data_IF_393540547945
#
_entry.id   IF_393540547945
#
_cell.length_a   1.000
_cell.length_b   1.000
_cell.length_c   1.000
_cell.angle_alpha   90.00
_cell.angle_beta   90.00
_cell.angle_gamma   90.00
#
_symmetry.space_group_name_H-M   'P 1'
#
loop_
_entity.id
_entity.type
_entity.pdbx_description
1 polymer ?
#
# COMPACT_ATOMS: atom_id res chain seq x y z
N UNK A 1 20.56 21.53 -33.35
CA UNK A 1 19.87 21.37 -32.22
C UNK A 1 21.15 21.35 -31.16
N UNK A 2 21.15 22.14 -30.14
CA UNK A 2 22.16 22.15 -29.42
C UNK A 2 22.66 20.94 -28.19
N UNK A 3 23.52 21.07 -27.66
CA UNK A 3 24.00 19.83 -26.53
C UNK A 3 23.30 21.21 -25.48
N UNK A 4 22.50 20.71 -24.57
CA UNK A 4 23.03 21.93 -23.25
C UNK A 4 24.63 20.87 -22.84
N UNK A 5 25.19 21.46 -22.61
CA UNK A 5 26.41 21.31 -21.78
C UNK A 5 26.30 22.12 -19.98
N UNK A 6 26.86 21.15 -19.18
CA UNK A 6 26.79 21.38 -17.83
C UNK A 6 28.06 22.52 -17.74
N UNK A 7 28.02 23.43 -16.47
CA UNK A 7 28.79 24.44 -16.28
C UNK A 7 30.44 23.71 -15.84
N UNK A 8 30.48 22.20 -15.89
CA UNK A 8 31.48 22.16 -16.07
C UNK A 8 32.35 21.22 -17.80
N UNK A 9 31.95 21.99 -18.39
CA UNK A 9 32.08 21.39 -19.88
C UNK A 9 31.92 19.31 -20.31
N UNK A 10 31.60 19.21 -19.22
CA UNK A 10 31.16 17.32 -19.37
C UNK A 10 29.95 17.16 -20.28
N UNK A 11 30.00 16.28 -21.06
CA UNK A 11 28.36 16.09 -21.84
C UNK A 11 27.49 15.88 -21.08
N UNK A 12 25.67 16.31 -20.66
CA UNK A 12 24.98 16.16 -19.97
C UNK A 12 24.75 14.45 -20.35
N UNK A 13 25.44 13.76 -19.08
CA UNK A 13 24.89 12.02 -19.76
C UNK A 13 23.00 11.38 -18.88
N UNK A 14 22.66 12.19 -20.00
CA UNK A 14 20.95 11.82 -20.08
C UNK A 14 21.32 10.36 -19.64
N UNK A 15 20.73 9.76 -18.25
CA UNK A 15 21.04 8.55 -18.00
C UNK A 15 19.92 7.92 -19.00
N UNK A 16 19.48 7.37 -20.05
CA UNK A 16 19.06 6.70 -20.81
C UNK A 16 17.85 5.64 -19.63
N UNK A 17 16.54 5.91 -19.70
CA UNK A 17 15.90 4.92 -18.89
C UNK A 17 15.49 3.68 -19.07
N UNK A 18 15.52 2.61 -18.43
CA UNK A 18 15.72 1.11 -18.82
C UNK A 18 14.45 0.62 -19.27
N UNK A 19 14.59 0.25 -19.65
CA UNK A 19 13.45 -0.39 -20.93
C UNK A 19 12.55 -1.44 -19.93
N UNK A 20 10.99 -1.61 -20.60
CA UNK A 20 10.55 -2.96 -20.26
C UNK A 20 10.03 -3.44 -21.36
N UNK A 21 10.76 -5.09 -21.72
CA UNK A 21 10.89 -5.90 -22.43
C UNK A 21 9.36 -6.65 -22.41
N UNK A 22 8.70 -6.76 -21.51
CA UNK A 22 7.34 -7.06 -21.51
C UNK A 22 6.14 -5.98 -22.15
N UNK A 23 6.03 -4.50 -21.42
CA UNK A 23 5.32 -3.74 -21.92
C UNK A 23 6.00 -3.02 -23.10
N UNK A 24 6.82 -3.21 -24.01
CA UNK A 24 7.60 -2.35 -24.78
C UNK A 24 7.59 -0.85 -25.21
N UNK A 25 7.65 -0.62 -23.39
CA UNK A 25 8.30 1.31 -22.74
C UNK A 25 9.11 1.17 -22.09
N UNK A 26 9.98 2.32 -23.04
CA UNK A 26 11.11 3.33 -21.05
C UNK A 26 10.19 3.37 -20.33
N UNK A 27 11.07 2.41 -19.65
CA UNK A 27 10.16 2.44 -17.86
C UNK A 27 10.62 3.88 -17.34
N UNK A 28 9.33 4.23 -16.93
CA UNK A 28 9.65 5.84 -15.88
C UNK A 28 9.69 6.11 -14.95
N UNK A 29 10.27 6.96 -14.62
CA UNK A 29 11.03 7.07 -13.00
C UNK A 29 10.77 6.05 -11.73
N UNK A 30 11.25 5.63 -11.12
CA UNK A 30 11.00 4.78 -10.13
C UNK A 30 9.61 3.78 -10.68
N UNK A 31 9.65 3.33 -11.75
CA UNK A 31 8.34 2.34 -11.68
C UNK A 31 8.78 0.50 -11.76
N UNK A 32 7.90 0.07 -11.81
CA UNK A 32 8.23 -1.61 -12.19
C UNK A 32 7.10 -2.25 -12.62
N UNK A 33 7.30 -3.56 -13.96
CA UNK A 33 6.73 -4.12 -13.96
C UNK A 33 5.40 -5.37 -12.72
N UNK A 34 4.42 -5.22 -12.81
CA UNK A 34 3.97 -6.15 -12.15
C UNK A 34 3.72 -7.39 -12.78
N UNK A 35 4.08 -8.54 -13.02
CA UNK A 35 3.83 -9.95 -13.88
C UNK A 35 2.57 -10.43 -13.49
N UNK A 36 2.05 -10.25 -11.96
CA UNK A 36 0.57 -10.26 -12.03
C UNK A 36 -0.39 -9.54 -13.00
N UNK A 37 -0.41 -7.87 -12.74
CA UNK A 37 -1.34 -7.35 -13.25
C UNK A 37 -0.62 -6.80 -14.43
N UNK A 38 0.31 -7.32 -14.84
CA UNK A 38 0.91 -7.66 -16.41
C UNK A 38 1.03 -6.29 -17.00
N UNK A 39 1.27 -5.09 -16.37
CA UNK A 39 1.43 -3.68 -16.46
C UNK A 39 2.56 -2.69 -15.72
N UNK A 40 3.59 -1.96 -16.17
CA UNK A 40 4.10 -0.94 -15.43
C UNK A 40 3.10 0.17 -14.75
N UNK A 41 4.15 -0.15 -13.14
CA UNK A 41 3.41 0.60 -12.36
C UNK A 41 4.37 1.78 -11.62
N UNK A 42 3.78 3.10 -12.41
CA UNK A 42 4.40 4.13 -11.33
C UNK A 42 4.59 4.01 -9.75
N UNK A 43 5.90 4.71 -9.39
CA UNK A 43 6.01 4.15 -8.23
C UNK A 43 5.54 3.32 -7.23
N UNK A 44 5.86 1.81 -8.16
CA UNK A 44 5.49 1.08 -7.49
C UNK A 44 6.04 0.69 -6.45
N UNK A 45 4.89 0.21 -5.30
CA UNK A 45 5.05 0.18 -4.06
C UNK A 45 5.07 -1.99 -3.94
N UNK A 46 4.03 -2.42 -4.03
CA UNK A 46 3.75 -3.38 -4.49
C UNK A 46 2.36 -4.00 -4.98
N UNK A 47 2.38 -5.41 -5.32
CA UNK A 47 0.88 -5.60 -5.69
C UNK A 47 0.08 -6.44 -4.11
N UNK A 48 -1.30 -5.73 -4.16
CA UNK A 48 -1.80 -6.36 -2.50
C UNK A 48 -2.97 -7.32 -3.26
N UNK A 49 -2.60 -8.65 -2.39
CA UNK A 49 -3.63 -9.27 -3.04
C UNK A 49 -5.42 -9.21 -2.75
N UNK A 50 -5.15 -8.26 -0.87
CA UNK A 50 -6.50 -7.56 -0.31
C UNK A 50 -7.11 -6.69 -1.58
N UNK A 51 -6.43 -6.00 -2.42
CA UNK A 51 -7.28 -5.09 -2.92
C UNK A 51 -7.25 -5.60 -4.41
N UNK A 52 -6.61 -6.69 -4.52
CA UNK A 52 -6.22 -7.28 -6.00
C UNK A 52 -5.83 -6.43 -7.38
N UNK A 53 -4.84 -5.78 -6.76
CA UNK A 53 -4.67 -4.70 -7.42
C UNK A 53 -2.86 -4.10 -7.14
N UNK A 54 -1.73 -3.63 -8.02
CA UNK A 54 -1.26 -3.02 -7.68
C UNK A 54 -1.25 -1.36 -7.04
N UNK A 55 -0.48 -1.48 -5.53
CA UNK A 55 0.03 0.14 -5.22
C UNK A 55 0.63 0.73 -5.86
N UNK A 56 0.64 1.60 -6.03
CA UNK A 56 1.21 3.18 -6.62
C UNK A 56 1.08 4.44 -6.49
N UNK A 57 1.41 4.98 -7.34
CA UNK A 57 1.49 6.74 -7.39
C UNK A 57 -0.14 6.64 -7.81
N UNK A 58 -0.63 6.65 -8.29
CA UNK A 58 -2.45 6.79 -8.10
C UNK A 58 -3.36 6.27 -7.27
N UNK A 59 -2.78 5.14 -6.78
CA UNK A 59 -4.13 4.43 -5.79
C UNK A 59 -3.05 4.87 -4.21
N UNK A 60 -1.71 5.05 -4.01
CA UNK A 60 -1.19 5.13 -2.52
C UNK A 60 -2.25 5.66 -1.84
N UNK A 61 -2.68 6.74 -1.55
CA UNK A 61 -3.56 7.20 -0.98
C UNK A 61 -4.97 6.78 -0.31
N UNK A 62 -5.35 6.25 -1.46
CA UNK A 62 -6.58 5.12 -1.44
C UNK A 62 -5.77 3.96 -0.51
N UNK A 63 -4.98 3.53 -0.65
CA UNK A 63 -4.60 2.30 0.10
C UNK A 63 -4.00 2.65 1.32
N UNK A 64 -3.23 4.03 1.65
CA UNK A 64 -3.06 4.36 3.06
C UNK A 64 -4.79 4.72 4.21
N UNK A 65 -5.18 5.14 3.28
CA UNK A 65 -6.87 5.58 3.76
C UNK A 65 -7.23 4.07 4.09
N UNK A 66 -7.11 3.14 3.53
CA UNK A 66 -7.83 1.84 3.07
C UNK A 66 -7.24 1.05 4.70
N UNK A 67 -5.63 1.08 4.81
CA UNK A 67 -5.13 0.86 5.92
C UNK A 67 -5.47 1.36 7.48
N UNK A 68 -5.63 2.89 7.33
CA UNK A 68 -6.56 3.64 8.43
C UNK A 68 -7.63 3.30 8.80
N UNK A 69 -8.39 2.89 8.08
CA UNK A 69 -9.90 2.88 8.08
C UNK A 69 -10.40 1.12 8.90
N UNK A 70 -9.30 0.46 8.28
CA UNK A 70 -9.37 -1.32 8.84
C UNK A 70 -9.00 -0.75 10.04
N UNK A 71 -7.92 -0.69 10.80
CA UNK A 71 -7.38 -0.40 12.44
C UNK A 71 -8.88 0.35 12.87
N UNK A 72 -9.25 1.79 12.42
CA UNK A 72 -10.78 2.20 12.98
C UNK A 72 -11.52 1.05 13.01
N UNK A 73 -12.03 0.58 12.14
CA UNK A 73 -12.96 0.04 11.95
C UNK A 73 -13.25 -1.68 13.21
N UNK A 74 -11.50 -2.03 13.27
CA UNK A 74 -11.63 -3.02 14.04
C UNK A 74 -11.66 -2.47 15.43
N UNK A 75 -11.26 -1.62 15.89
CA UNK A 75 -11.28 -1.01 17.29
C UNK A 75 -12.94 -1.06 17.41
N UNK A 76 -13.38 0.33 16.70
CA UNK A 76 -14.81 -0.11 16.84
C UNK A 76 -15.89 -1.21 16.90
N UNK A 77 -14.97 -2.20 15.94
CA UNK A 77 -16.32 -3.45 16.29
C UNK A 77 -16.05 -3.95 17.53
N UNK A 78 -14.39 -4.31 18.37
CA UNK A 78 -14.18 -4.73 19.51
C UNK A 78 -14.68 -4.03 20.49
N UNK A 79 -15.33 -2.49 20.40
CA UNK A 79 -15.65 -1.54 21.63
C UNK A 79 -17.52 -1.60 21.67
N UNK A 80 -18.08 -2.35 20.58
CA UNK A 80 -19.20 -2.47 20.12
C UNK A 80 -19.70 -3.71 20.89
N UNK A 81 -19.39 -4.41 20.73
CA UNK A 81 -19.21 -5.91 21.21
C UNK A 81 -19.06 -6.24 22.49
N UNK A 82 -17.65 -5.56 23.14
CA UNK A 82 -18.05 -5.35 24.26
C UNK A 82 -18.82 -4.52 25.33
N UNK A 83 -19.19 -3.99 24.35
CA UNK A 83 -20.07 -3.25 25.12
C UNK A 83 -21.64 -4.17 25.10
N UNK A 84 -21.94 -4.50 23.92
CA UNK A 84 -23.23 -5.37 23.72
C UNK A 84 -23.12 -6.12 25.07
N UNK A 85 -21.65 -6.76 25.13
CA UNK A 85 -21.68 -8.18 26.46
C UNK A 85 -22.07 -7.66 27.79
N UNK A 86 -21.73 -6.42 27.44
CA UNK A 86 -22.18 -5.96 29.30
C UNK A 86 -23.55 -5.40 29.53
N UNK A 87 -24.50 -5.23 28.42
CA UNK A 87 -25.48 -5.10 28.30
C UNK A 87 -26.09 -6.24 28.34
N UNK A 88 -26.33 -7.44 27.36
CA UNK A 88 -26.88 -8.64 27.22
C UNK A 88 -26.77 -9.41 27.97
N UNK A 89 -25.53 -9.57 28.67
CA UNK A 89 -24.88 -10.86 29.09
C UNK A 89 -24.15 -11.66 28.08
N UNK A 90 -23.39 -12.60 28.31
CA UNK A 90 -22.35 -13.15 27.84
C UNK A 90 -23.05 -14.19 26.88
N UNK A 91 -22.22 -13.60 25.19
CA UNK A 91 -22.48 -14.99 24.38
C UNK A 91 -21.17 -15.35 23.40
N UNK A 92 -21.29 -16.59 23.65
CA UNK A 92 -19.78 -17.07 23.18
C UNK A 92 -19.91 -16.76 21.81
N UNK A 93 -20.72 -16.54 21.04
CA UNK A 93 -20.07 -16.45 19.64
C UNK A 93 -19.43 -15.22 19.20
N UNK A 94 -19.85 -14.43 20.01
CA UNK A 94 -19.70 -12.73 20.00
C UNK A 94 -18.61 -12.46 20.45
N UNK A 95 -17.91 -13.42 21.64
CA UNK A 95 -16.26 -13.68 22.50
C UNK A 95 -16.26 -14.42 20.70
N UNK A 96 -16.06 -15.22 19.81
CA UNK A 96 -15.28 -15.97 19.21
C UNK A 96 -15.32 -14.80 18.14
N UNK A 97 -16.41 -13.69 17.71
CA UNK A 97 -16.03 -13.07 16.51
C UNK A 97 -14.81 -12.15 17.23
N UNK A 98 -14.88 -11.58 18.50
CA UNK A 98 -13.80 -10.54 18.64
C UNK A 98 -12.21 -11.55 18.75
N UNK A 99 -12.31 -12.79 19.10
CA UNK A 99 -10.80 -13.19 19.07
C UNK A 99 -10.77 -13.21 17.60
N UNK A 100 -11.34 -13.59 16.74
CA UNK A 100 -11.09 -13.66 15.03
C UNK A 100 -10.67 -12.60 14.41
N UNK A 101 -11.95 -11.29 15.09
CA UNK A 101 -11.50 -9.78 15.00
C UNK A 101 -10.22 -9.16 15.35
N UNK A 102 -9.90 -9.70 16.46
CA UNK A 102 -8.16 -8.97 17.30
C UNK A 102 -7.38 -9.68 16.39
N UNK A 103 -7.58 -10.94 15.74
CA UNK A 103 -6.25 -11.40 15.50
C UNK A 103 -5.21 -10.41 14.15
N UNK A 104 -6.83 -9.66 13.38
CA UNK A 104 -6.36 -8.52 12.43
C UNK A 104 -5.39 -7.32 12.76
N UNK A 105 -5.80 -7.34 14.10
CA UNK A 105 -5.14 -5.93 14.89
C UNK A 105 -3.52 -5.76 14.83
N UNK A 106 -3.15 -6.46 14.98
CA UNK A 106 -1.54 -6.88 15.11
C UNK A 106 -0.59 -6.65 13.69
N UNK A 107 -1.48 -6.97 12.55
CA UNK A 107 -1.02 -7.21 11.19
C UNK A 107 -1.19 -5.80 10.51
N UNK A 108 -2.47 -5.35 10.76
CA UNK A 108 -2.79 -4.12 10.93
C UNK A 108 -2.23 -2.86 10.92
N UNK A 109 -1.55 -3.05 12.51
CA UNK A 109 -0.94 -2.02 12.92
C UNK A 109 1.24 -1.72 12.40
N UNK A 110 1.00 -3.34 12.13
CA UNK A 110 2.16 -3.47 11.56
C UNK A 110 2.24 -2.99 10.18
N UNK A 111 1.56 -3.16 9.28
CA UNK A 111 1.38 -2.65 8.01
C UNK A 111 1.12 -1.15 8.08
N UNK A 112 0.55 -0.56 8.98
CA UNK A 112 0.28 0.94 9.18
C UNK A 112 1.46 1.85 9.51
N UNK A 113 2.22 0.76 10.45
CA UNK A 113 3.80 1.66 10.86
C UNK A 113 4.59 1.69 9.98
N UNK A 114 4.81 0.69 9.08
CA UNK A 114 5.91 0.33 7.85
C UNK A 114 4.97 1.80 6.95
N UNK A 115 3.92 1.41 6.46
CA UNK A 115 3.86 2.68 5.43
C UNK A 115 3.58 3.95 5.51
N UNK A 116 3.80 4.61 7.38
CA UNK A 116 4.10 5.60 8.00
C UNK A 116 5.62 5.81 7.56
N UNK A 117 6.78 4.97 8.24
CA UNK A 117 8.13 5.03 7.65
C UNK A 117 8.53 5.39 6.51
N UNK A 118 7.68 4.87 5.40
CA UNK A 118 7.95 4.61 4.02
C UNK A 118 7.67 6.24 3.43
N UNK A 119 6.40 7.07 4.21
CA UNK A 119 6.46 8.65 3.71
C UNK A 119 6.88 9.89 4.40
N UNK A 120 7.71 9.00 5.78
CA UNK A 120 9.59 10.28 6.22
C UNK A 120 10.13 10.34 5.82
#
# INVERSE_FOLDING_TARGET
>A
MGEETNTDGKPNSKKVPPLCHSCHISKPLRSKHCRVTRKCVLMFDHYCPFVGNCVGLYNYRYFFLYIVNHCLSQLGFIITCAKYLSRAGFDWYMCFSMVYVGMFILPGLMMLQYHVQLIR
#
